data_IF_607227187364
#
_entry.id   IF_607227187364
#
_cell.length_a   1.000
_cell.length_b   1.000
_cell.length_c   1.000
_cell.angle_alpha   90.00
_cell.angle_beta   90.00
_cell.angle_gamma   90.00
#
_symmetry.space_group_name_H-M   'P 1'
#
loop_
_entity.id
_entity.type
_entity.pdbx_description
1 polymer ?
#
# COMPACT_ATOMS: atom_id res chain seq x y z
N UNK A 1 -2.24 40.79 8.46
CA UNK A 1 -1.63 40.08 9.57
C UNK A 1 -0.67 40.45 10.39
N UNK A 2 0.11 41.13 10.82
CA UNK A 2 0.81 42.25 12.30
C UNK A 2 -0.07 42.88 13.00
N UNK A 3 -0.88 43.39 12.23
CA UNK A 3 -2.01 44.26 12.60
C UNK A 3 -3.02 43.41 13.39
N UNK A 4 -3.83 41.91 13.19
CA UNK A 4 -4.43 41.17 13.72
C UNK A 4 -4.03 40.68 15.10
N UNK A 5 -2.58 40.39 15.68
CA UNK A 5 -1.95 40.51 16.95
C UNK A 5 -2.18 41.77 17.85
N UNK A 6 -2.23 42.96 17.41
CA UNK A 6 -2.59 43.94 18.13
C UNK A 6 -4.33 43.79 18.89
N UNK A 7 -4.18 43.59 20.06
CA UNK A 7 -5.38 43.32 21.51
C UNK A 7 -6.10 44.84 21.08
N UNK A 8 -7.49 45.23 21.34
CA UNK A 8 -7.67 46.57 21.31
C UNK A 8 -7.04 47.92 23.18
N UNK A 9 -6.45 46.89 23.74
CA UNK A 9 -5.51 47.17 24.99
C UNK A 9 -4.40 46.57 24.75
N UNK A 10 -3.02 47.15 24.59
CA UNK A 10 -1.50 46.86 24.17
C UNK A 10 -0.49 46.27 25.41
N UNK A 11 -1.49 46.83 26.42
CA UNK A 11 -0.87 46.15 27.40
C UNK A 11 -1.35 44.66 28.14
N UNK A 12 -2.19 44.44 27.07
CA UNK A 12 -2.72 42.34 27.29
C UNK A 12 -1.17 41.84 26.43
N UNK A 13 -0.89 42.59 25.86
CA UNK A 13 0.60 41.42 25.27
C UNK A 13 1.64 41.54 26.51
N UNK A 14 1.69 41.54 27.26
CA UNK A 14 2.88 42.13 28.23
C UNK A 14 2.18 41.13 29.74
N UNK A 15 0.75 40.69 29.42
CA UNK A 15 -0.29 39.68 30.46
C UNK A 15 0.56 38.34 30.14
N UNK A 16 0.43 37.41 31.58
CA UNK A 16 0.65 35.97 31.14
C UNK A 16 -0.44 35.18 30.01
N UNK A 17 0.25 34.68 29.00
CA UNK A 17 -0.55 34.23 27.68
C UNK A 17 -1.02 35.13 26.91
N UNK A 18 -0.78 36.84 27.16
CA UNK A 18 -0.69 37.87 25.91
C UNK A 18 -0.44 37.27 24.20
N UNK A 19 0.70 36.95 24.70
CA UNK A 19 1.81 36.08 23.23
C UNK A 19 0.95 35.06 22.58
N UNK A 20 0.63 34.20 23.38
CA UNK A 20 -0.25 33.27 22.47
C UNK A 20 -1.47 33.94 22.27
N UNK A 21 -2.75 34.83 23.10
CA UNK A 21 -3.23 35.06 22.57
C UNK A 21 -3.45 36.13 21.19
N UNK A 22 -2.21 36.62 21.30
CA UNK A 22 -2.30 37.51 19.98
C UNK A 22 -1.62 36.65 18.35
N UNK A 23 -1.05 35.24 18.80
CA UNK A 23 -0.50 34.55 18.10
C UNK A 23 -1.88 33.96 17.44
N UNK A 24 -3.08 33.57 18.64
CA UNK A 24 -4.54 32.80 18.26
C UNK A 24 -5.05 33.73 17.66
N UNK A 25 -4.74 35.51 17.37
CA UNK A 25 -5.47 36.04 16.87
C UNK A 25 -5.13 36.27 15.44
N UNK A 26 -4.15 36.12 14.91
CA UNK A 26 -3.46 36.24 13.76
C UNK A 26 -3.35 35.10 13.18
N UNK A 27 -3.39 34.16 13.70
CA UNK A 27 -3.69 32.76 12.90
C UNK A 27 -5.27 32.49 12.78
N UNK A 28 -6.12 33.26 13.31
CA UNK A 28 -7.71 33.72 13.27
C UNK A 28 -7.57 34.22 11.57
N UNK A 29 -6.87 35.50 11.35
CA UNK A 29 -7.60 36.00 9.97
C UNK A 29 -6.56 35.45 9.32
N UNK A 30 -5.48 34.46 9.76
CA UNK A 30 -4.92 33.56 8.57
C UNK A 30 -5.23 32.58 8.28
N UNK A 31 -6.46 32.10 9.01
CA UNK A 31 -7.07 31.20 8.17
C UNK A 31 -8.52 31.55 7.36
N UNK A 32 -8.52 32.95 7.64
CA UNK A 32 -9.62 33.37 7.01
C UNK A 32 -9.01 33.64 5.69
N UNK A 33 -8.33 34.25 5.70
CA UNK A 33 -7.53 34.60 3.97
C UNK A 33 -6.89 33.33 3.85
N UNK A 34 -6.21 32.57 4.37
CA UNK A 34 -5.24 31.33 3.43
C UNK A 34 -6.02 30.28 3.63
N UNK A 35 -7.30 29.93 4.42
CA UNK A 35 -7.67 28.94 4.86
C UNK A 35 -6.97 28.09 5.97
N UNK A 36 -7.31 26.72 6.40
CA UNK A 36 -6.84 25.56 7.32
C UNK A 36 -6.43 24.77 6.70
N UNK A 37 -4.87 24.49 6.39
CA UNK A 37 -4.70 22.31 6.28
C UNK A 37 -4.89 21.74 7.63
N UNK A 38 -4.86 20.83 7.47
CA UNK A 38 -4.95 19.98 8.32
C UNK A 38 -3.73 19.67 9.43
N UNK A 39 -3.44 20.07 10.67
CA UNK A 39 -2.60 19.42 11.20
C UNK A 39 -1.66 18.49 10.77
N UNK A 40 -0.25 18.49 10.59
CA UNK A 40 0.60 17.30 10.32
C UNK A 40 1.05 16.90 11.70
N UNK A 41 1.47 15.69 11.91
CA UNK A 41 2.06 15.25 13.07
C UNK A 41 3.47 15.13 12.06
N UNK A 42 4.36 15.86 12.95
CA UNK A 42 5.89 15.57 12.43
C UNK A 42 6.39 14.38 12.10
N UNK A 43 6.49 13.55 13.27
CA UNK A 43 6.74 12.11 13.76
C UNK A 43 5.66 11.29 12.58
N UNK A 44 4.77 11.06 12.63
CA UNK A 44 4.23 10.68 11.95
C UNK A 44 4.39 10.57 9.91
N UNK A 45 4.94 11.56 9.73
CA UNK A 45 5.18 12.21 8.33
C UNK A 45 6.88 11.86 8.09
N UNK A 46 7.77 11.52 9.37
CA UNK A 46 8.75 11.34 8.98
C UNK A 46 8.71 9.37 9.13
N UNK A 47 7.50 9.38 9.59
CA UNK A 47 8.08 7.85 9.47
C UNK A 47 7.53 7.18 8.67
N UNK A 48 6.07 7.37 7.75
CA UNK A 48 5.92 7.77 6.56
C UNK A 48 6.96 7.52 5.29
N UNK A 49 7.87 8.77 5.04
CA UNK A 49 8.84 8.92 4.29
C UNK A 49 9.60 8.06 4.53
N UNK A 50 10.16 7.31 5.44
CA UNK A 50 11.30 6.55 6.02
C UNK A 50 10.64 5.24 5.64
N UNK A 51 9.45 4.60 6.09
CA UNK A 51 8.79 3.74 5.81
C UNK A 51 8.76 3.08 4.10
N UNK A 52 7.86 4.27 3.69
CA UNK A 52 7.16 3.71 1.94
C UNK A 52 7.99 4.92 1.12
N UNK A 53 8.84 5.61 1.52
CA UNK A 53 9.46 7.01 0.38
C UNK A 53 8.26 7.98 0.18
N UNK A 54 7.55 8.18 0.68
CA UNK A 54 6.28 8.89 0.49
C UNK A 54 6.49 10.59 1.61
N UNK A 55 6.16 11.37 0.45
CA UNK A 55 6.80 12.94 1.43
C UNK A 55 5.81 13.36 2.02
N UNK A 56 5.46 14.41 2.95
CA UNK A 56 4.44 15.03 3.82
C UNK A 56 3.23 15.34 2.97
N UNK A 57 3.64 15.47 1.77
CA UNK A 57 1.78 15.79 1.23
C UNK A 57 0.97 14.63 1.11
N UNK A 58 1.31 13.24 1.86
CA UNK A 58 1.05 11.98 1.91
C UNK A 58 0.54 12.13 3.81
N UNK A 59 1.21 12.24 4.26
CA UNK A 59 1.32 12.53 5.74
C UNK A 59 -0.36 13.87 5.93
N UNK A 60 -0.92 14.31 5.10
CA UNK A 60 -1.37 15.47 4.65
C UNK A 60 -2.79 14.87 4.52
N UNK A 61 -3.05 13.91 3.54
CA UNK A 61 -3.83 13.38 3.27
C UNK A 61 -4.20 12.47 3.62
N UNK A 62 -3.32 11.39 4.56
CA UNK A 62 -3.66 10.50 5.67
C UNK A 62 -4.84 11.33 6.61
N UNK A 63 -4.42 12.45 7.24
CA UNK A 63 -4.88 13.37 8.44
C UNK A 63 -6.13 14.06 7.66
N UNK A 64 -6.31 14.42 6.56
CA UNK A 64 -7.19 15.28 6.03
C UNK A 64 -8.38 14.54 4.96
N UNK A 65 -7.64 13.52 4.29
CA UNK A 65 -8.46 13.01 2.89
C UNK A 65 -7.76 13.35 1.84
N UNK A 66 -7.68 13.16 0.37
CA UNK A 66 -6.74 13.70 -0.63
C UNK A 66 -6.71 14.96 -0.86
N UNK A 67 -8.34 15.77 -0.89
CA UNK A 67 -8.58 17.04 -0.37
C UNK A 67 -6.90 18.14 0.17
N UNK A 68 -6.55 17.40 0.76
CA UNK A 68 -6.30 18.29 2.56
C UNK A 68 -4.69 18.83 1.59
N UNK A 69 -3.88 18.21 0.76
CA UNK A 69 -2.82 18.53 0.27
C UNK A 69 -2.92 18.92 -0.96
N UNK A 70 -2.71 19.88 -2.03
CA UNK A 70 -2.46 20.10 -3.12
C UNK A 70 -0.71 19.95 -3.62
N UNK A 71 -0.80 19.10 -4.77
CA UNK A 71 0.60 18.74 -5.60
C UNK A 71 0.80 19.23 -6.48
N UNK A 72 -0.13 19.82 -7.35
CA UNK A 72 -0.40 20.31 -8.76
C UNK A 72 -0.72 19.20 -9.67
N UNK A 73 -1.25 18.40 -8.68
CA UNK A 73 -1.71 16.72 -9.77
C UNK A 73 -3.33 17.11 -10.61
N UNK A 74 -3.24 16.77 -11.42
CA UNK A 74 -4.49 17.18 -12.52
C UNK A 74 -5.12 15.84 -12.72
N UNK A 75 -6.46 16.25 -12.64
CA UNK A 75 -7.61 15.20 -12.61
C UNK A 75 -7.25 14.56 -14.18
N UNK A 76 -7.12 13.27 -14.33
CA UNK A 76 -6.72 12.60 -15.43
C UNK A 76 -8.58 12.97 -16.11
N UNK A 77 -8.78 12.62 -17.26
CA UNK A 77 -10.17 12.67 -18.03
C UNK A 77 -10.46 11.53 -18.62
N UNK A 78 -9.30 10.66 -18.80
CA UNK A 78 -9.48 9.33 -19.33
C UNK A 78 -8.19 8.79 -18.97
N UNK A 79 -7.76 7.43 -19.70
CA UNK A 79 -7.07 6.64 -19.91
C UNK A 79 -6.25 6.24 -21.65
N UNK A 80 -5.10 5.90 -21.70
CA UNK A 80 -5.18 5.55 -23.26
C UNK A 80 -4.13 4.45 -22.67
N UNK A 81 -3.99 3.82 -24.02
CA UNK A 81 -2.91 2.62 -23.79
C UNK A 81 -1.97 3.24 -24.90
N UNK A 82 -0.70 3.17 -24.48
CA UNK A 82 0.70 3.77 -25.07
C UNK A 82 1.80 2.67 -25.24
N UNK A 83 2.20 2.43 -26.61
CA UNK A 83 3.24 1.14 -26.74
C UNK A 83 4.68 1.93 -26.38
N UNK A 84 5.54 0.99 -25.63
CA UNK A 84 6.27 1.56 -25.19
C UNK A 84 7.51 1.35 -26.43
N UNK A 85 8.52 2.53 -26.05
CA UNK A 85 9.57 2.68 -27.34
C UNK A 85 10.33 1.64 -27.82
N UNK A 86 10.43 0.61 -27.05
CA UNK A 86 11.68 -0.24 -27.74
C UNK A 86 11.06 -2.12 -27.23
N UNK A 87 10.14 -1.95 -27.06
CA UNK A 87 9.24 -3.20 -26.90
C UNK A 87 7.99 -3.60 -27.63
N UNK A 88 7.21 -4.77 -27.65
CA UNK A 88 5.79 -4.69 -27.77
C UNK A 88 5.18 -4.39 -25.97
N UNK A 89 5.86 -3.97 -25.44
CA UNK A 89 5.16 -3.24 -24.00
C UNK A 89 4.33 -2.75 -24.20
N UNK A 90 2.85 -2.70 -23.12
CA UNK A 90 1.99 -1.17 -23.25
C UNK A 90 1.80 -0.86 -21.99
N UNK A 91 1.74 0.20 -22.06
CA UNK A 91 1.47 0.88 -20.55
C UNK A 91 -0.04 2.04 -20.70
N UNK A 92 -0.51 1.56 -19.61
CA UNK A 92 -1.88 3.15 -19.40
C UNK A 92 -1.22 4.04 -19.23
N UNK A 93 -1.59 5.28 -19.85
CA UNK A 93 -1.42 6.70 -19.22
C UNK A 93 -2.15 7.34 -19.21
N UNK A 94 -2.99 7.80 -17.87
CA UNK A 94 -3.89 9.13 -17.83
C UNK A 94 -3.49 10.50 -18.76
N UNK A 95 -4.92 10.73 -19.23
CA UNK A 95 -4.94 11.69 -20.17
C UNK A 95 -5.66 13.07 -19.34
N UNK A 96 -4.57 13.97 -19.71
CA UNK A 96 -5.14 15.54 -18.99
C UNK A 96 -6.64 16.00 -19.76
N UNK A 97 -7.18 16.88 -18.96
CA UNK A 97 -8.63 17.12 -19.67
C UNK A 97 -8.43 18.05 -20.99
N UNK A 98 -9.07 18.12 -22.08
CA UNK A 98 -8.62 19.25 -23.60
C UNK A 98 -8.59 20.35 -22.66
N UNK A 99 -7.69 20.86 -23.17
CA UNK A 99 -7.34 22.40 -22.71
C UNK A 99 -6.41 22.38 -21.42
N UNK A 100 -6.43 21.70 -21.01
CA UNK A 100 -5.13 21.42 -19.67
C UNK A 100 -3.47 21.59 -20.25
N UNK A 101 -2.84 22.72 -19.99
CA UNK A 101 -1.48 22.71 -20.17
C UNK A 101 -1.24 22.30 -18.97
N UNK A 102 -1.13 21.25 -17.77
CA UNK A 102 -0.04 20.81 -16.97
C UNK A 102 1.05 21.64 -17.00
N UNK A 103 2.03 22.57 -16.34
CA UNK A 103 3.33 22.33 -15.86
C UNK A 103 3.71 21.16 -16.20
N UNK A 104 5.32 21.50 -17.17
CA UNK A 104 6.30 19.80 -17.47
C UNK A 104 6.41 18.65 -15.79
N UNK A 105 5.76 18.06 -16.11
CA UNK A 105 6.44 17.07 -15.01
C UNK A 105 5.29 17.13 -14.25
N UNK A 106 3.85 17.55 -14.26
CA UNK A 106 3.13 17.91 -13.31
C UNK A 106 2.48 16.43 -13.47
N UNK A 107 2.27 15.73 -12.30
CA UNK A 107 1.25 14.73 -12.17
C UNK A 107 -0.18 14.65 -12.80
N UNK A 108 -0.20 13.15 -13.78
CA UNK A 108 -2.05 13.43 -14.40
C UNK A 108 -2.65 12.23 -13.69
N UNK A 109 -3.95 12.49 -13.00
CA UNK A 109 -4.40 11.21 -12.22
C UNK A 109 -3.85 11.00 -11.11
N UNK A 110 -4.65 10.16 -10.06
CA UNK A 110 -3.65 9.77 -9.03
C UNK A 110 -3.20 8.49 -9.02
N UNK A 111 -2.06 8.45 -8.17
CA UNK A 111 -1.04 7.40 -8.04
C UNK A 111 -2.00 6.20 -7.04
N UNK A 112 -2.63 5.46 -7.27
CA UNK A 112 -3.26 4.34 -7.40
C UNK A 112 -2.60 3.59 -5.87
N UNK A 113 -1.20 3.24 -6.84
CA UNK A 113 -0.03 2.26 -5.63
C UNK A 113 0.16 3.24 -4.29
N UNK A 114 0.57 4.37 -4.36
CA UNK A 114 0.72 5.49 -3.36
C UNK A 114 -0.19 5.45 -2.75
N UNK A 115 -1.53 5.65 -2.83
CA UNK A 115 -2.49 5.77 -1.80
C UNK A 115 -2.87 4.26 -1.22
N UNK A 116 -2.92 3.40 -2.44
CA UNK A 116 -2.45 1.75 -1.32
C UNK A 116 -2.02 1.26 -0.36
N UNK A 117 -0.57 2.34 -0.52
CA UNK A 117 0.41 1.70 -0.09
C UNK A 117 0.48 2.80 1.37
N UNK A 118 0.03 3.75 1.43
CA UNK A 118 -0.29 4.87 2.24
C UNK A 118 -1.70 4.24 3.29
N UNK A 119 -2.72 3.59 2.99
CA UNK A 119 -3.79 2.88 3.34
C UNK A 119 -3.10 1.95 4.10
N UNK A 120 -2.62 1.27 3.50
CA UNK A 120 -2.12 -0.53 4.51
C UNK A 120 -0.63 0.25 5.21
N UNK A 121 0.35 0.96 5.22
CA UNK A 121 0.52 1.77 6.34
C UNK A 121 -0.29 2.10 7.61
N UNK A 122 -1.41 3.47 7.30
CA UNK A 122 -2.20 3.93 8.14
C UNK A 122 -2.80 2.70 9.23
N UNK A 123 -3.17 1.69 8.55
CA UNK A 123 -4.02 0.61 9.19
C UNK A 123 -3.18 -0.62 9.68
N UNK A 124 -2.05 -0.55 9.60
CA UNK A 124 -1.50 -1.48 10.05
C UNK A 124 0.36 -1.21 11.10
N UNK A 125 0.44 -0.11 10.62
CA UNK A 125 1.75 0.66 10.78
C UNK A 125 1.25 1.54 12.30
N UNK A 126 0.22 2.07 12.39
CA UNK A 126 -0.50 3.04 13.50
C UNK A 126 -1.04 2.81 14.13
N UNK A 127 -1.21 3.36 15.62
CA UNK A 127 -1.70 2.76 16.45
C UNK A 127 -3.30 2.84 15.70
N UNK A 128 -4.29 2.43 16.23
CA UNK A 128 -5.75 2.34 16.26
C UNK A 128 -6.37 3.35 16.73
N UNK A 129 -7.40 4.64 15.97
CA UNK A 129 -7.48 5.83 16.12
C UNK A 129 -6.51 6.89 15.89
N UNK A 130 -5.48 6.70 15.38
CA UNK A 130 -4.10 7.44 15.90
C UNK A 130 -4.88 8.80 14.69
N UNK A 131 -4.81 10.05 15.22
CA UNK A 131 -4.93 11.25 14.47
C UNK A 131 -4.84 11.93 13.21
N UNK A 132 -3.52 11.27 13.25
CA UNK A 132 -2.44 11.51 12.06
C UNK A 132 -2.73 10.81 10.84
N UNK A 133 -3.67 9.30 10.99
CA UNK A 133 -4.91 8.92 10.33
C UNK A 133 -5.75 9.37 9.63
N UNK A 134 -6.64 9.98 10.40
CA UNK A 134 -7.90 10.28 10.31
C UNK A 134 -8.87 10.40 9.05
N UNK A 135 -8.06 10.93 8.01
CA UNK A 135 -8.45 10.80 6.84
C UNK A 135 -8.31 9.66 5.72
N UNK A 136 -7.37 8.31 6.42
CA UNK A 136 -7.56 7.27 5.40
C UNK A 136 -8.86 6.71 5.08
N UNK A 137 -10.16 6.77 5.90
CA UNK A 137 -11.13 6.45 5.22
C UNK A 137 -11.46 7.00 3.73
N UNK A 138 -11.43 8.43 4.26
CA UNK A 138 -11.69 9.28 2.81
C UNK A 138 -11.19 9.41 1.80
N UNK A 139 -9.62 9.03 1.84
CA UNK A 139 -9.00 8.54 1.06
C UNK A 139 -8.99 7.49 0.54
N UNK A 140 -9.60 6.59 0.83
CA UNK A 140 -9.82 5.01 0.40
C UNK A 140 -10.89 5.54 -0.07
N UNK A 141 -12.04 6.30 -0.17
CA UNK A 141 -13.30 6.39 -0.98
C UNK A 141 -12.42 6.89 -2.55
N UNK A 142 -11.68 8.32 -2.38
CA UNK A 142 -11.42 8.67 -3.27
C UNK A 142 -10.69 7.35 -4.41
N UNK A 143 -10.14 6.57 -3.68
CA UNK A 143 -9.10 5.07 -4.39
C UNK A 143 -9.90 4.48 -5.31
N UNK A 144 -11.48 4.22 -4.36
CA UNK A 144 -12.22 3.39 -4.99
C UNK A 144 -13.46 4.21 -5.94
N UNK A 145 -13.26 5.23 -5.75
CA UNK A 145 -14.11 6.09 -6.86
C UNK A 145 -13.39 6.26 -8.30
N UNK A 146 -12.04 6.24 -8.01
CA UNK A 146 -10.93 6.74 -9.25
C UNK A 146 -10.95 5.10 -10.13
N UNK A 147 -11.20 3.57 -9.16
CA UNK A 147 -10.89 2.31 -9.55
C UNK A 147 -12.32 1.77 -10.01
N UNK A 148 -13.20 2.75 -9.93
CA UNK A 148 -14.73 2.37 -10.25
C UNK A 148 -14.93 3.27 -11.84
N UNK A 149 -13.91 4.38 -12.07
CA UNK A 149 -14.00 4.85 -13.35
C UNK A 149 -14.21 3.86 -14.40
N UNK A 150 -14.81 4.04 -15.74
CA UNK A 150 -15.28 2.45 -16.54
C UNK A 150 -13.98 2.56 -17.57
N UNK A 151 -13.11 3.65 -17.85
CA UNK A 151 -12.01 3.71 -18.86
C UNK A 151 -10.32 3.26 -17.70
N UNK A 152 -10.92 3.07 -16.55
CA UNK A 152 -9.64 2.88 -15.97
C UNK A 152 -9.06 1.23 -16.30
N UNK A 153 -7.61 1.02 -16.50
CA UNK A 153 -7.31 0.00 -16.38
C UNK A 153 -6.05 -0.34 -15.52
N UNK A 154 -5.89 -1.72 -15.12
CA UNK A 154 -4.89 -1.55 -14.08
C UNK A 154 -4.25 -2.54 -14.82
N UNK A 155 -2.91 -2.27 -15.12
CA UNK A 155 -1.50 -3.30 -15.73
C UNK A 155 -1.36 -4.73 -14.53
N UNK A 156 -1.31 -5.29 -15.51
CA UNK A 156 -0.78 -6.89 -14.45
C UNK A 156 0.61 -7.14 -14.69
N UNK A 157 1.02 -5.95 -13.89
CA UNK A 157 2.58 -6.03 -14.02
C UNK A 157 3.51 -7.36 -13.61
N UNK A 158 4.54 -7.99 -14.41
CA UNK A 158 5.08 -9.28 -14.57
C UNK A 158 3.88 -10.42 -15.29
N UNK A 159 2.48 -10.36 -15.89
CA UNK A 159 1.36 -11.28 -15.71
C UNK A 159 0.97 -11.07 -17.24
N UNK A 160 1.45 -12.19 -18.14
CA UNK A 160 1.23 -12.03 -19.83
C UNK A 160 0.56 -13.12 -19.85
N UNK A 161 -0.17 -13.34 -20.90
CA UNK A 161 -1.25 -14.68 -21.66
C UNK A 161 -0.10 -15.04 -22.42
N UNK A 162 0.41 -16.22 -22.03
CA UNK A 162 1.14 -16.78 -22.87
C UNK A 162 0.97 -17.89 -24.05
N UNK A 163 0.32 -17.46 -25.10
CA UNK A 163 -0.43 -17.36 -26.11
C UNK A 163 0.09 -17.25 -27.55
N UNK A 164 -0.26 -17.81 -28.56
CA UNK A 164 0.02 -16.50 -30.28
C UNK A 164 -0.78 -15.57 -30.49
N UNK A 165 -0.56 -14.65 -31.15
CA UNK A 165 -0.92 -13.79 -31.64
C UNK A 165 -2.35 -13.78 -32.38
N UNK A 166 -2.39 -15.38 -32.51
CA UNK A 166 -3.61 -15.49 -33.84
C UNK A 166 -4.90 -15.99 -32.46
N UNK A 167 -4.46 -17.01 -31.53
CA UNK A 167 -4.85 -17.65 -29.99
C UNK A 167 -5.44 -16.10 -29.40
N UNK A 168 -4.26 -15.20 -28.98
CA UNK A 168 -5.29 -14.12 -28.19
C UNK A 168 -6.34 -13.42 -29.26
N UNK A 169 -6.18 -13.29 -30.54
CA UNK A 169 -6.88 -12.56 -31.16
C UNK A 169 -8.38 -12.93 -31.36
N UNK A 170 -8.46 -14.60 -31.63
CA UNK A 170 -9.50 -15.47 -31.13
C UNK A 170 -10.47 -15.65 -29.64
N UNK A 171 -9.42 -15.97 -29.08
CA UNK A 171 -9.68 -15.30 -27.44
C UNK A 171 -10.28 -14.19 -26.66
N UNK A 172 -9.91 -12.77 -27.20
CA UNK A 172 -10.14 -11.77 -27.03
C UNK A 172 -10.91 -10.46 -27.79
N UNK A 173 -10.34 -11.17 -28.82
CA UNK A 173 -11.69 -10.02 -29.61
C UNK A 173 -13.15 -10.70 -30.32
N UNK A 174 -13.68 -10.30 -30.94
CA UNK A 174 -12.77 -9.24 -32.19
C UNK A 174 -12.83 -7.71 -31.85
N UNK A 175 -13.11 -7.27 -30.17
CA UNK A 175 -13.43 -5.82 -29.84
C UNK A 175 -11.78 -5.56 -29.92
N UNK A 176 -11.45 -4.31 -30.00
CA UNK A 176 -10.13 -3.36 -29.30
C UNK A 176 -10.30 -1.89 -29.07
N UNK A 177 -8.89 -2.26 -28.49
CA UNK A 177 -8.87 -0.50 -27.98
C UNK A 177 -7.55 0.40 -28.74
N UNK A 178 -8.21 1.51 -29.13
CA UNK A 178 -6.79 2.03 -29.77
C UNK A 178 -5.82 2.05 -28.88
N UNK A 179 -4.60 1.60 -29.12
CA UNK A 179 -2.76 1.96 -29.22
C UNK A 179 -2.47 2.59 -29.09
N UNK A 180 -2.21 4.18 -28.83
CA UNK A 180 -1.36 4.88 -28.94
C UNK A 180 0.61 4.44 -29.31
N UNK A 181 1.05 5.16 -30.01
CA UNK A 181 2.58 5.14 -30.28
C UNK A 181 3.28 5.99 -29.47
N UNK A 182 4.70 5.57 -28.94
CA UNK A 182 5.18 6.56 -27.85
C UNK A 182 5.52 7.45 -29.41
N UNK A 183 5.85 9.01 -29.02
CA UNK A 183 6.33 10.02 -29.47
C UNK A 183 8.04 9.89 -30.02
N UNK A 184 8.55 8.62 -29.65
CA UNK A 184 9.90 8.32 -29.77
C UNK A 184 9.92 6.88 -30.62
N UNK A 185 8.72 6.25 -30.71
CA UNK A 185 8.97 5.27 -31.45
C UNK A 185 8.69 5.42 -33.63
N UNK A 186 9.79 4.97 -34.03
CA UNK A 186 9.23 5.05 -35.33
C UNK A 186 8.30 4.21 -35.99
N UNK A 187 8.03 4.84 -37.00
CA UNK A 187 6.44 4.22 -38.03
C UNK A 187 7.04 2.71 -38.74
N UNK A 188 8.43 2.28 -38.62
CA UNK A 188 8.34 1.45 -38.62
C UNK A 188 8.70 0.02 -37.54
N UNK A 189 7.94 0.25 -36.61
CA UNK A 189 7.85 -0.71 -35.46
C UNK A 189 5.88 -1.02 -35.29
N UNK A 190 6.00 -2.33 -35.68
CA UNK A 190 4.42 -2.31 -35.50
C UNK A 190 3.61 -2.46 -34.03
N UNK A 191 2.97 -1.65 -34.15
CA UNK A 191 1.94 -1.38 -33.06
C UNK A 191 1.35 -2.29 -32.04
N UNK A 192 1.47 -3.34 -31.28
CA UNK A 192 0.60 -3.76 -30.21
C UNK A 192 -0.78 -3.66 -30.89
N UNK A 193 -1.63 -4.52 -30.94
CA UNK A 193 -3.39 -4.81 -30.97
C UNK A 193 -3.54 -5.01 -29.81
N UNK A 194 -4.62 -4.07 -28.68
CA UNK A 194 -5.25 -4.27 -27.67
C UNK A 194 -6.54 -5.22 -27.82
N UNK A 195 -6.44 -5.81 -27.77
CA UNK A 195 -8.31 -6.69 -27.89
C UNK A 195 -8.97 -6.84 -26.05
N UNK A 196 -10.10 -6.52 -26.47
CA UNK A 196 -11.10 -6.25 -25.23
C UNK A 196 -12.01 -7.41 -24.90
N UNK A 197 -11.16 -8.26 -24.15
CA UNK A 197 -12.26 -9.11 -23.92
C UNK A 197 -13.14 -9.21 -22.50
N UNK A 198 -13.70 -7.70 -21.99
CA UNK A 198 -14.46 -7.28 -21.32
C UNK A 198 -13.54 -7.24 -20.07
N UNK A 199 -13.63 -8.07 -18.54
CA UNK A 199 -12.57 -8.25 -17.66
C UNK A 199 -10.77 -7.95 -18.26
N UNK A 200 -10.49 -8.52 -19.16
CA UNK A 200 -9.02 -8.19 -19.33
C UNK A 200 -9.05 -7.41 -20.81
N UNK A 201 -8.03 -6.93 -21.03
CA UNK A 201 -7.50 -6.18 -22.22
C UNK A 201 -6.34 -7.03 -22.20
N UNK A 202 -5.67 -7.43 -23.23
CA UNK A 202 -4.85 -8.46 -23.80
C UNK A 202 -4.26 -7.99 -24.85
N UNK A 203 -3.17 -7.06 -25.00
CA UNK A 203 -2.10 -6.68 -25.98
C UNK A 203 -1.25 -8.34 -26.95
N UNK A 204 -1.55 -8.17 -28.36
CA UNK A 204 -1.09 -9.01 -29.11
C UNK A 204 0.64 -8.14 -29.77
N UNK A 205 1.70 -8.85 -30.41
CA UNK A 205 2.40 -9.58 -29.68
C UNK A 205 2.48 -9.89 -28.18
N UNK A 206 3.16 -10.42 -27.39
CA UNK A 206 3.38 -10.57 -26.31
C UNK A 206 2.35 -10.74 -25.11
N UNK A 207 1.38 -10.64 -25.15
CA UNK A 207 0.37 -10.91 -24.12
C UNK A 207 0.60 -9.88 -22.94
N UNK A 208 1.05 -8.84 -23.21
CA UNK A 208 0.45 -7.79 -22.02
C UNK A 208 -1.08 -7.54 -21.67
N UNK A 209 -1.03 -7.59 -20.27
CA UNK A 209 -2.43 -7.91 -19.92
C UNK A 209 -2.65 -6.64 -18.99
N UNK A 210 -3.97 -6.46 -19.33
CA UNK A 210 -4.38 -5.34 -18.17
C UNK A 210 -5.87 -6.13 -17.57
N UNK A 211 -6.15 -5.59 -16.46
CA UNK A 211 -7.30 -5.74 -16.02
C UNK A 211 -8.44 -4.42 -15.75
N UNK A 212 -9.74 -4.68 -16.23
CA UNK A 212 -11.00 -3.47 -15.92
C UNK A 212 -11.42 -3.90 -14.36
N UNK A 213 -11.25 -2.62 -13.62
CA UNK A 213 -11.61 -3.28 -12.24
C UNK A 213 -13.56 -2.92 -11.89
N UNK A 214 -14.04 -2.61 -12.88
CA UNK A 214 -15.66 -2.42 -12.88
C UNK A 214 -15.99 -3.66 -13.96
N UNK A 215 -15.37 -4.42 -14.32
CA UNK A 215 -15.71 -5.40 -14.90
C UNK A 215 -15.46 -6.50 -14.40
N UNK A 216 -14.77 -7.12 -13.53
CA UNK A 216 -14.84 -7.94 -12.22
C UNK A 216 -15.60 -7.79 -11.27
N UNK A 217 -16.78 -8.23 -11.27
CA UNK A 217 -17.96 -7.92 -10.40
C UNK A 217 -18.87 -9.29 -9.97
N UNK A 218 -17.75 -9.62 -8.74
CA UNK A 218 -18.34 -10.76 -7.33
C UNK A 218 -16.85 -11.91 -8.13
N UNK A 219 -17.28 -12.96 -7.26
CA UNK A 219 -16.44 -13.82 -7.32
C UNK A 219 -16.34 -15.31 -8.69
N UNK A 220 -17.55 -15.03 -9.38
CA UNK A 220 -17.27 -15.83 -10.51
C UNK A 220 -16.34 -14.96 -12.04
N UNK A 221 -16.64 -13.98 -11.76
CA UNK A 221 -16.02 -13.35 -12.69
C UNK A 221 -14.11 -13.43 -12.48
N UNK A 222 -14.11 -13.20 -11.07
CA UNK A 222 -12.66 -13.17 -10.61
C UNK A 222 -12.19 -14.20 -10.82
N UNK A 223 -13.17 -16.11 -10.62
CA UNK A 223 -12.30 -17.04 -10.55
C UNK A 223 -12.59 -18.00 -12.55
N UNK A 224 -12.98 -16.80 -13.40
CA UNK A 224 -12.73 -16.72 -15.00
C UNK A 224 -11.20 -16.36 -15.62
N UNK A 225 -11.22 -15.12 -14.88
CA UNK A 225 -10.35 -14.35 -15.17
C UNK A 225 -8.84 -14.84 -14.54
N UNK A 226 -8.88 -15.72 -13.32
CA UNK A 226 -7.76 -16.47 -12.74
C UNK A 226 -7.62 -17.48 -13.32
N UNK A 227 -8.80 -18.40 -14.14
CA UNK A 227 -7.94 -19.41 -14.87
C UNK A 227 -7.13 -18.87 -16.04
N UNK A 228 -7.12 -17.64 -16.62
CA UNK A 228 -6.09 -17.28 -17.69
C UNK A 228 -4.84 -17.36 -16.91
N UNK A 229 -3.82 -18.81 -17.86
CA UNK A 229 -2.68 -18.81 -17.75
C UNK A 229 -1.67 -17.64 -18.08
N UNK A 230 -0.75 -17.22 -16.92
CA UNK A 230 0.55 -16.43 -17.09
C UNK A 230 -0.29 -15.45 -16.27
N UNK A 231 -1.40 -15.49 -15.86
CA UNK A 231 -1.89 -14.16 -15.15
C UNK A 231 -1.99 -14.26 -13.33
N UNK A 232 -1.79 -15.44 -13.16
CA UNK A 232 -2.29 -15.88 -11.57
C UNK A 232 -1.78 -14.78 -10.39
N UNK A 233 0.01 -15.06 -10.37
CA UNK A 233 0.60 -13.63 -9.91
C UNK A 233 0.22 -12.20 -10.06
N UNK A 234 0.11 -12.18 -11.34
CA UNK A 234 -0.13 -10.53 -11.38
C UNK A 234 -1.67 -10.33 -10.77
N UNK A 235 -2.76 -11.17 -10.98
CA UNK A 235 -3.78 -10.87 -10.85
C UNK A 235 -3.87 -11.29 -9.05
N UNK A 236 -2.52 -11.42 -8.31
CA UNK A 236 -2.88 -11.47 -6.67
C UNK A 236 -2.40 -9.95 -6.40
N UNK A 237 -1.61 -9.78 -7.14
CA UNK A 237 -0.67 -8.60 -7.01
C UNK A 237 -1.81 -7.04 -7.06
N UNK A 238 -2.67 -7.28 -7.83
CA UNK A 238 -4.20 -6.22 -8.18
C UNK A 238 -4.73 -6.71 -7.32
N UNK A 239 -5.57 -7.84 -6.39
CA UNK A 239 -6.26 -8.10 -5.82
C UNK A 239 -6.82 -7.43 -4.41
N UNK A 240 -5.76 -6.80 -3.94
CA UNK A 240 -5.51 -5.94 -2.58
C UNK A 240 -7.00 -4.71 -3.18
N UNK A 241 -7.15 -4.12 -3.99
CA UNK A 241 -7.23 -2.85 -4.67
C UNK A 241 -8.88 -3.25 -4.95
N UNK A 242 -9.09 -3.99 -5.60
CA UNK A 242 -10.94 -4.02 -5.75
C UNK A 242 -11.34 -4.90 -4.90
N UNK A 243 -12.57 -4.83 -5.33
CA UNK A 243 -13.92 -4.90 -4.57
C UNK A 243 -13.92 -5.90 -3.76
N UNK A 244 -14.30 -5.82 -2.38
CA UNK A 244 -14.13 -6.76 -0.99
C UNK A 244 -12.53 -7.32 -0.93
N UNK A 245 -11.41 -6.52 -2.10
CA UNK A 245 -10.24 -7.19 -2.15
C UNK A 245 -9.27 -6.54 -0.25
N UNK A 246 -8.58 -6.81 -0.27
CA UNK A 246 -7.56 -6.28 0.72
C UNK A 246 -7.64 -5.03 1.74
N UNK A 247 -7.44 -4.23 0.76
CA UNK A 247 -7.91 -2.41 1.70
C UNK A 247 -9.18 -2.37 2.09
N UNK A 248 -10.70 -2.59 1.05
CA UNK A 248 -11.98 -2.84 1.82
C UNK A 248 -12.15 -3.19 3.01
N UNK A 249 -11.61 -4.74 3.49
CA UNK A 249 -11.53 -5.43 4.45
C UNK A 249 -10.66 -5.17 5.63
N UNK A 250 -9.50 -3.89 5.34
CA UNK A 250 -8.75 -3.43 6.50
C UNK A 250 -9.59 -1.94 6.73
N UNK A 251 -10.09 -1.68 5.77
CA UNK A 251 -11.11 -0.45 6.16
C UNK A 251 -12.37 -0.83 7.09
N UNK A 252 -13.00 -1.70 6.55
CA UNK A 252 -13.98 -2.64 7.91
C UNK A 252 -13.27 -3.04 8.85
N UNK A 253 -12.34 -3.53 9.07
CA UNK A 253 -11.39 -3.82 10.25
C UNK A 253 -10.93 -2.57 11.03
N UNK A 254 -10.63 -1.66 10.79
CA UNK A 254 -10.40 -0.38 11.22
C UNK A 254 -12.01 0.10 12.22
N UNK A 255 -12.87 -0.12 11.43
CA UNK A 255 -14.39 0.29 11.77
C UNK A 255 -14.61 -0.57 12.63
N UNK A 256 -14.38 -1.82 12.74
CA UNK A 256 -15.00 -2.95 13.47
C UNK A 256 -15.05 -2.88 15.06
N UNK A 257 -13.95 -1.74 15.93
CA UNK A 257 -13.66 -1.34 17.39
C UNK A 257 -12.97 -2.71 17.36
N UNK A 258 -12.65 -3.82 16.69
CA UNK A 258 -11.77 -5.01 17.52
C UNK A 258 -10.63 -5.30 17.89
N UNK A 259 -9.82 -4.10 17.61
CA UNK A 259 -8.83 -4.04 18.02
C UNK A 259 -8.51 -2.15 19.01
N UNK A 260 -8.42 -2.47 20.21
CA UNK A 260 -8.39 -1.35 21.29
C UNK A 260 -7.92 0.18 20.25
N UNK A 261 -8.34 1.30 20.98
CA UNK A 261 -7.79 2.20 20.16
C UNK A 261 -6.21 2.56 21.09
N UNK A 262 -5.38 3.15 20.30
CA UNK A 262 -4.32 3.23 20.95
C UNK A 262 -2.96 1.82 20.33
N UNK A 263 -3.82 0.77 20.60
CA UNK A 263 -3.16 -0.91 20.18
C UNK A 263 -2.89 -1.09 19.05
N UNK A 264 -1.68 -1.61 18.50
CA UNK A 264 -1.35 -1.88 17.24
C UNK A 264 -2.35 -3.02 16.22
N UNK A 265 -2.24 -3.06 14.95
CA UNK A 265 -3.08 -4.62 14.57
C UNK A 265 -1.92 -5.50 14.34
N UNK A 266 -0.48 -5.34 14.56
CA UNK A 266 0.90 -5.53 14.05
C UNK A 266 0.93 -6.20 15.52
N UNK A 267 -0.01 -6.08 16.31
CA UNK A 267 0.52 -6.99 18.22
C UNK A 267 -0.89 -7.92 17.93
N UNK A 268 -0.63 -9.36 17.72
CA UNK A 268 -1.33 -10.01 17.77
C UNK A 268 -2.28 -10.74 19.00
N UNK A 269 -1.62 -10.10 20.05
CA UNK A 269 -2.40 -9.77 21.49
C UNK A 269 -3.73 -9.15 21.68
N UNK A 270 -3.66 -8.14 20.54
CA UNK A 270 -4.77 -7.47 20.45
C UNK A 270 -5.74 -7.86 19.42
N UNK A 271 -4.91 -7.88 18.27
CA UNK A 271 -5.51 -7.80 16.73
C UNK A 271 -6.38 -9.82 16.66
N UNK A 272 -5.74 -10.74 17.65
CA UNK A 272 -6.12 -12.02 17.43
C UNK A 272 -5.87 -12.95 18.75
N UNK A 273 -6.10 -12.55 19.84
CA UNK A 273 -6.02 -12.89 21.07
C UNK A 273 -6.32 -14.61 20.98
N UNK A 274 -7.14 -15.06 20.95
CA UNK A 274 -7.54 -16.30 20.96
C UNK A 274 -6.54 -17.50 19.59
N UNK A 275 -5.86 -16.52 18.48
CA UNK A 275 -5.02 -17.46 18.31
C UNK A 275 -3.37 -17.54 18.72
N UNK A 276 -3.10 -16.12 19.59
CA UNK A 276 -2.05 -16.43 20.64
C UNK A 276 -2.27 -17.35 21.97
N UNK A 277 -3.16 -17.31 22.37
CA UNK A 277 -3.12 -18.62 23.54
C UNK A 277 -3.44 -20.36 22.59
N UNK A 278 -3.79 -19.89 21.78
CA UNK A 278 -3.70 -21.22 20.92
C UNK A 278 -2.06 -21.38 20.68
N UNK A 279 -1.26 -20.53 20.56
CA UNK A 279 -0.54 -20.29 20.09
C UNK A 279 0.64 -20.88 21.31
N UNK A 280 0.41 -20.48 22.23
CA UNK A 280 1.04 -20.19 23.46
C UNK A 280 1.44 -21.81 24.06
N UNK A 281 -0.33 -22.47 23.87
CA UNK A 281 -0.35 -23.76 24.28
C UNK A 281 0.38 -24.78 23.68
N UNK A 282 0.42 -24.67 22.37
CA UNK A 282 1.08 -25.72 21.21
C UNK A 282 2.40 -25.66 21.27
N UNK A 283 2.93 -24.67 21.28
CA UNK A 283 4.38 -24.36 21.64
C UNK A 283 4.90 -24.41 23.14
N UNK A 284 4.06 -24.29 23.90
CA UNK A 284 4.64 -23.98 25.09
C UNK A 284 5.02 -22.91 25.68
N UNK A 285 4.49 -22.26 25.38
CA UNK A 285 5.27 -20.50 25.74
C UNK A 285 4.41 -19.94 26.17
N UNK A 286 4.82 -18.64 27.06
CA UNK A 286 4.16 -17.53 27.48
C UNK A 286 3.47 -16.89 26.12
N UNK A 287 2.69 -15.95 26.39
CA UNK A 287 1.71 -14.97 25.18
C UNK A 287 2.94 -14.37 24.92
N UNK A 288 3.65 -13.52 25.31
CA UNK A 288 4.45 -13.11 24.64
C UNK A 288 5.40 -13.77 23.50
N UNK A 289 6.22 -14.69 24.08
CA UNK A 289 6.74 -15.65 22.57
C UNK A 289 5.76 -15.90 21.77
N UNK A 290 4.54 -16.25 22.10
CA UNK A 290 3.70 -16.99 21.18
C UNK A 290 3.21 -15.83 20.23
N UNK A 291 3.28 -14.60 20.05
CA UNK A 291 2.83 -13.08 19.97
C UNK A 291 4.50 -13.56 19.14
N UNK A 292 5.16 -13.01 19.45
CA UNK A 292 6.81 -13.22 18.77
C UNK A 292 6.87 -13.99 17.09
N UNK A 293 6.38 -15.26 17.76
CA UNK A 293 6.40 -16.21 16.99
C UNK A 293 5.25 -15.89 15.58
N UNK A 294 4.30 -15.16 15.63
CA UNK A 294 3.05 -14.64 15.09
C UNK A 294 3.70 -13.68 13.99
N UNK A 295 4.27 -12.67 14.39
CA UNK A 295 5.07 -11.40 13.98
C UNK A 295 5.53 -12.06 13.44
N UNK A 296 7.04 -12.67 13.77
CA UNK A 296 7.76 -13.65 12.54
C UNK A 296 7.36 -14.37 11.65
N UNK A 297 6.58 -15.15 11.77
CA UNK A 297 5.95 -16.20 10.54
C UNK A 297 5.20 -15.13 9.48
N UNK A 298 4.53 -14.10 10.00
CA UNK A 298 3.26 -13.82 9.00
C UNK A 298 4.44 -11.92 8.33
N UNK A 299 4.84 -11.21 9.22
CA UNK A 299 4.98 -9.96 8.99
C UNK A 299 6.66 -9.77 8.19
N UNK A 300 6.55 -9.28 6.90
CA UNK A 300 7.46 -8.66 5.66
C UNK A 300 8.87 -8.90 6.76
N UNK A 301 8.89 -6.99 7.39
CA UNK A 301 9.30 -6.52 8.21
C UNK A 301 9.27 -5.99 9.65
N UNK A 302 9.42 -7.30 10.53
CA UNK A 302 9.20 -7.85 12.04
C UNK A 302 10.82 -7.75 12.16
N UNK A 303 11.25 -6.28 12.07
CA UNK A 303 12.70 -5.64 12.30
C UNK A 303 12.25 -5.76 14.35
N UNK A 304 13.44 -6.28 15.38
CA UNK A 304 13.03 -6.18 16.70
C UNK A 304 12.88 -4.47 17.17
N UNK A 305 13.22 -3.12 16.48
CA UNK A 305 12.56 -1.96 16.55
C UNK A 305 10.63 -2.43 16.75
N UNK A 306 10.54 -2.83 14.98
CA UNK A 306 9.08 -2.62 14.93
C UNK A 306 8.30 -3.55 15.84
N UNK A 307 8.70 -4.60 16.13
CA UNK A 307 8.58 -5.82 17.57
C UNK A 307 8.13 -4.99 18.40
N UNK A 308 9.46 -4.32 19.28
CA UNK A 308 9.07 -3.63 20.54
C UNK A 308 8.24 -2.65 20.23
N UNK A 309 7.91 -1.92 19.18
CA UNK A 309 6.98 -0.69 19.04
C UNK A 309 6.04 -1.32 19.38
N UNK A 310 5.01 -2.00 18.53
CA UNK A 310 4.25 -2.45 18.43
C UNK A 310 3.41 -3.31 19.11
N UNK A 311 4.77 -3.97 20.17
CA UNK A 311 3.99 -4.53 21.36
C UNK A 311 3.89 -3.94 22.58
N UNK A 312 4.69 -2.45 22.59
CA UNK A 312 5.36 -1.59 23.76
C UNK A 312 6.12 -2.49 24.49
N UNK A 313 6.73 -3.30 24.36
CA UNK A 313 8.09 -4.33 24.90
C UNK A 313 9.12 -3.29 25.34
N UNK A 314 9.70 -3.59 26.61
CA UNK A 314 10.88 -2.98 26.21
C UNK A 314 12.33 -4.16 25.95
N UNK A 315 13.51 -3.23 25.69
CA UNK A 315 14.29 -4.73 25.27
C UNK A 315 14.67 -5.69 26.11
N UNK A 316 14.29 -5.65 27.73
CA UNK A 316 14.72 -6.86 28.27
C UNK A 316 13.11 -7.63 27.97
N UNK A 317 11.98 -7.36 28.08
CA UNK A 317 10.86 -8.14 27.92
C UNK A 317 11.12 -8.85 26.41
N UNK A 318 11.68 -8.38 25.12
CA UNK A 318 11.54 -8.68 23.86
C UNK A 318 13.07 -9.76 23.99
N UNK A 319 13.34 -9.80 24.46
CA UNK A 319 15.04 -10.56 24.85
C UNK A 319 14.63 -11.81 25.63
N UNK A 320 13.81 -11.85 26.43
CA UNK A 320 12.80 -12.71 27.43
C UNK A 320 12.28 -13.62 26.36
N UNK A 321 10.71 -12.87 25.55
CA UNK A 321 10.10 -13.75 25.05
C UNK A 321 10.89 -14.56 23.32
N UNK A 322 12.17 -13.59 23.19
CA UNK A 322 12.71 -14.23 22.02
C UNK A 322 13.87 -15.55 22.46
N UNK A 323 14.60 -15.37 23.68
CA UNK A 323 15.08 -16.53 24.36
C UNK A 323 14.08 -18.00 24.06
N UNK A 324 13.01 -17.07 25.30
CA UNK A 324 11.75 -18.15 25.66
C UNK A 324 11.44 -18.73 23.61
N UNK A 325 11.29 -18.49 22.79
CA UNK A 325 10.53 -18.58 21.68
C UNK A 325 12.14 -19.86 20.88
N UNK A 326 12.85 -19.54 21.29
CA UNK A 326 14.35 -19.67 20.59
C UNK A 326 14.33 -21.32 21.45
N UNK A 327 14.56 -21.68 22.65
CA UNK A 327 14.25 -22.94 23.33
C UNK A 327 13.67 -24.08 22.66
N UNK A 328 11.81 -23.24 22.26
CA UNK A 328 10.90 -24.36 21.29
C UNK A 328 11.58 -25.07 20.35
N UNK A 329 13.19 -24.37 19.80
CA UNK A 329 13.34 -24.68 18.30
C UNK A 329 12.00 -24.17 17.14
N UNK A 330 10.80 -23.90 17.61
CA UNK A 330 9.99 -23.05 16.13
C UNK A 330 11.04 -22.16 15.66
N UNK A 331 11.89 -21.36 15.98
CA UNK A 331 12.87 -20.83 15.46
C UNK A 331 14.66 -20.60 15.27
N UNK A 332 15.19 -20.26 14.77
CA UNK A 332 16.39 -20.02 14.49
C UNK A 332 17.05 -18.78 14.65
N UNK A 333 18.44 -18.58 15.61
CA UNK A 333 18.96 -17.75 15.78
C UNK A 333 19.94 -17.62 14.45
N UNK A 334 20.01 -16.73 13.81
CA UNK A 334 21.11 -16.43 12.26
C UNK A 334 21.79 -15.15 12.24
N UNK A 335 22.72 -14.63 11.39
CA UNK A 335 22.54 -13.39 11.38
C UNK A 335 22.87 -13.52 9.57
N UNK A 336 21.38 -12.28 9.36
CA UNK A 336 21.04 -12.10 8.17
C UNK A 336 21.14 -10.15 7.89
N UNK A 337 21.59 -10.32 6.75
CA UNK A 337 21.96 -8.61 6.33
C UNK A 337 20.94 -8.34 6.52
N UNK A 338 20.79 -6.23 6.93
CA UNK A 338 19.79 -5.83 6.73
C UNK A 338 18.88 -6.48 7.36
N UNK A 339 18.14 -7.55 7.63
CA UNK A 339 16.76 -8.42 8.66
C UNK A 339 16.66 -7.25 9.73
N UNK A 340 17.22 -6.64 10.44
CA UNK A 340 17.43 -6.06 11.87
C UNK A 340 16.65 -7.01 12.65
N UNK A 341 17.42 -7.82 12.90
CA UNK A 341 16.32 -8.87 13.77
C UNK A 341 17.86 -10.03 14.10
N UNK A 342 17.57 -10.55 15.23
CA UNK A 342 18.66 -12.37 15.16
C UNK A 342 17.56 -13.87 14.97
N UNK A 343 16.04 -13.95 15.13
CA UNK A 343 15.76 -15.15 14.89
C UNK A 343 14.73 -14.99 13.86
N UNK A 344 14.36 -16.42 12.93
CA UNK A 344 14.23 -16.29 12.27
C UNK A 344 13.20 -17.47 12.17
N UNK A 345 12.43 -17.88 11.14
CA UNK A 345 11.61 -18.99 10.80
C UNK A 345 12.68 -19.98 10.42
N UNK A 346 12.67 -21.95 10.34
CA UNK A 346 13.41 -22.37 9.76
C UNK A 346 12.93 -22.44 8.08
N UNK A 347 14.03 -22.24 7.05
CA UNK A 347 14.11 -21.91 5.81
C UNK A 347 14.59 -21.55 4.88
N UNK A 348 14.49 -21.52 3.72
CA UNK A 348 15.19 -20.60 3.19
C UNK A 348 14.97 -18.95 2.86
N UNK A 349 15.86 -18.17 2.52
CA UNK A 349 16.19 -16.65 2.28
C UNK A 349 16.19 -16.45 1.15
N UNK A 350 15.46 -14.95 1.22
CA UNK A 350 15.56 -14.44 -0.39
C UNK A 350 16.29 -13.05 -0.20
N UNK A 351 17.14 -13.00 -0.68
CA UNK A 351 17.95 -11.49 -0.86
C UNK A 351 17.15 -10.46 -1.92
N UNK A 352 17.09 -9.25 -1.80
CA UNK A 352 16.55 -8.17 -1.78
C UNK A 352 17.36 -6.54 -1.65
N UNK A 353 17.38 -6.38 -2.73
CA UNK A 353 17.66 -5.14 -3.00
C UNK A 353 17.28 -3.96 -1.79
N UNK A 354 17.51 -2.83 -1.96
CA UNK A 354 16.87 -1.76 -1.14
C UNK A 354 16.14 -0.86 -2.61
N UNK A 355 14.77 -0.91 -1.54
CA UNK A 355 14.64 -0.37 -0.36
C UNK A 355 13.76 -1.02 0.59
N UNK A 356 13.48 -2.37 -0.25
CA UNK A 356 13.12 -3.42 0.35
C UNK A 356 14.13 -4.01 1.08
N UNK A 357 13.02 -4.64 2.70
CA UNK A 357 13.94 -5.70 3.33
C UNK A 357 13.97 -7.10 2.75
N UNK A 358 15.12 -7.68 2.77
CA UNK A 358 15.33 -9.30 2.82
C UNK A 358 14.22 -10.29 3.89
N UNK A 359 13.59 -11.27 3.30
CA UNK A 359 12.68 -11.94 4.07
C UNK A 359 12.77 -13.12 3.53
N UNK A 360 11.78 -14.42 4.51
CA UNK A 360 11.93 -15.35 4.33
C UNK A 360 11.31 -15.60 2.90
N UNK A 361 11.63 -17.06 2.13
CA UNK A 361 11.11 -17.42 1.32
C UNK A 361 9.57 -17.46 1.37
N UNK A 362 9.63 -18.74 2.56
CA UNK A 362 8.33 -18.62 3.00
C UNK A 362 6.62 -17.72 2.34
N UNK A 363 7.36 -16.29 3.12
CA UNK A 363 6.62 -15.17 3.26
C UNK A 363 6.02 -14.20 1.78
N UNK A 364 6.86 -14.48 0.91
CA UNK A 364 6.79 -14.02 -0.22
C UNK A 364 5.25 -14.47 -1.49
N UNK A 365 5.02 -15.31 -0.80
CA UNK A 365 3.27 -15.99 -1.50
C UNK A 365 2.36 -14.84 -0.66
N UNK A 366 2.34 -15.21 0.93
CA UNK A 366 1.43 -14.11 1.56
C UNK A 366 1.42 -12.34 1.24
N UNK A 367 2.56 -12.15 0.77
CA UNK A 367 2.70 -10.92 0.69
C UNK A 367 2.34 -10.43 -0.98
N UNK A 368 2.39 -11.44 -2.27
CA UNK A 368 2.15 -11.35 -3.56
C UNK A 368 3.41 -10.80 -4.20
N UNK A 369 4.38 -11.16 -3.43
CA UNK A 369 6.23 -10.64 -4.10
C UNK A 369 6.67 -11.74 -4.81
N UNK A 370 7.04 -11.40 -6.23
CA UNK A 370 7.52 -12.18 -6.91
C UNK A 370 9.22 -11.42 -7.27
N UNK A 371 10.43 -12.43 -7.23
CA UNK A 371 11.86 -11.90 -7.21
C UNK A 371 11.98 -11.84 -8.60
N UNK A 372 12.76 -10.87 -9.16
CA UNK A 372 13.49 -10.58 -10.08
C UNK A 372 15.10 -10.40 -10.25
N UNK A 373 15.65 -10.74 -11.42
CA UNK A 373 17.05 -10.14 -11.87
C UNK A 373 17.77 -9.39 -10.63
N UNK A 374 18.70 -9.66 -10.29
CA UNK A 374 19.45 -8.62 -9.69
C UNK A 374 18.83 -8.10 -8.39
N UNK A 375 18.27 -8.95 -7.66
CA UNK A 375 17.42 -8.88 -5.88
C UNK A 375 16.36 -7.74 -6.34
N UNK A 376 15.95 -7.13 -7.31
CA UNK A 376 14.59 -6.21 -7.15
C UNK A 376 13.36 -7.67 -7.32
N UNK A 377 12.02 -6.85 -7.40
CA UNK A 377 10.72 -7.36 -6.97
C UNK A 377 9.78 -6.52 -7.69
N UNK A 378 8.63 -7.64 -7.74
CA UNK A 378 7.38 -6.66 -8.27
C UNK A 378 6.39 -6.90 -7.02
N UNK A 379 5.84 -6.53 -6.21
CA UNK A 379 4.81 -6.22 -5.29
C UNK A 379 3.52 -5.51 -5.65
N UNK A 380 2.54 -5.35 -4.76
CA UNK A 380 1.01 -4.87 -4.65
C UNK A 380 1.10 -3.61 -4.37
N UNK A 381 2.09 -3.51 -3.89
CA UNK A 381 2.35 -1.67 -3.03
C UNK A 381 4.17 -1.14 -3.16
N UNK A 382 4.26 -0.12 -3.04
CA UNK A 382 5.66 0.66 -3.31
C UNK A 382 6.72 0.33 -2.00
N UNK A 383 6.10 -0.41 -1.00
CA UNK A 383 6.95 -1.56 0.12
C UNK A 383 6.27 -3.34 -0.11
N UNK A 384 6.65 -3.58 0.56
CA UNK A 384 6.41 -5.54 1.00
C UNK A 384 5.51 -5.04 2.37
N UNK A 385 4.28 -4.67 1.88
CA UNK A 385 3.08 -4.71 3.02
C UNK A 385 2.09 -6.04 2.95
N UNK A 386 1.27 -5.73 4.30
CA UNK A 386 -0.07 -6.68 4.22
C UNK A 386 -0.38 -6.82 2.91
N UNK A 387 -1.36 -7.53 2.66
CA UNK A 387 -2.16 -7.41 1.62
C UNK A 387 -3.84 -7.99 1.89
N UNK A 388 -3.94 -8.38 3.26
CA UNK A 388 -5.29 -8.75 3.77
C UNK A 388 -4.53 -8.33 5.40
N UNK A 389 -6.25 -7.89 6.00
CA UNK A 389 -6.14 -7.37 7.70
C UNK A 389 -5.06 -8.41 8.21
N UNK A 390 -4.31 -8.23 9.37
CA UNK A 390 -3.51 -8.44 9.83
C UNK A 390 -3.55 -9.72 10.38
N UNK A 391 -4.87 -10.00 11.35
CA UNK A 391 -5.16 -11.06 12.06
C UNK A 391 -6.01 -12.06 11.06
N UNK A 392 -6.16 -12.10 10.00
CA UNK A 392 -6.39 -13.13 8.54
C UNK A 392 -5.54 -13.32 8.15
N UNK A 393 -4.05 -12.83 7.88
CA UNK A 393 -2.59 -12.94 7.50
C UNK A 393 -2.07 -13.67 8.79
N UNK A 394 -2.17 -13.68 10.01
CA UNK A 394 -1.66 -14.42 10.96
C UNK A 394 -1.96 -15.78 11.35
N UNK A 395 -3.52 -15.69 11.25
CA UNK A 395 -4.52 -17.17 10.93
C UNK A 395 -3.80 -17.61 10.10
N UNK A 396 -3.66 -17.48 8.57
CA UNK A 396 -3.11 -18.70 7.58
C UNK A 396 -1.60 -19.02 7.75
N UNK A 397 -0.62 -17.92 8.50
CA UNK A 397 0.71 -18.49 8.87
C UNK A 397 0.82 -19.34 9.50
N UNK A 398 -0.46 -19.42 10.59
CA UNK A 398 -0.22 -20.26 11.43
C UNK A 398 -0.61 -21.81 11.06
N UNK A 399 -1.40 -21.96 10.45
CA UNK A 399 -2.22 -22.83 9.48
C UNK A 399 -1.14 -23.50 8.70
N UNK A 400 -0.22 -22.56 8.16
CA UNK A 400 0.58 -23.43 7.08
C UNK A 400 2.34 -23.96 7.36
N UNK A 401 2.37 -23.49 9.04
CA UNK A 401 3.66 -23.77 9.64
C UNK A 401 3.48 -25.21 9.84
#
# INVERSE_FOLDING_TARGET
>A
MLAAGLPEDPAELWRPGGTEAAAERMAGVWRELIGALPAVHDEAADTLESALGLSEVWARRLAGGYGAADDGTVEAAGWELVSTAYSYGVTVRPVAPPGAEPPYGAPVGIPLGEIASALVWAWTDRPVGDPAVAGAATLYERLREELARPGLLLKLEGGRVQDTTDRIAERFGPAQLPVALDRRKDDRTPAATAYDGGSLVVCAPGGVSFLRPTAVTGPEVWRRVREVTGLTGALDRVAPLLPGGGLERMLHRSRSGAVETGAYEADPRHSCPELVERGAKELGVGTDAAALHLQLATLAAPTDRNVRRWNGWSAKQHRQAAAELLATGAVVEAKRARAGRTLFLPGDWTEIGAPHLPLEKAKLAAHAVWPLSGNSVVAPFVRILPTAPLHEMFTKAWERR
#
